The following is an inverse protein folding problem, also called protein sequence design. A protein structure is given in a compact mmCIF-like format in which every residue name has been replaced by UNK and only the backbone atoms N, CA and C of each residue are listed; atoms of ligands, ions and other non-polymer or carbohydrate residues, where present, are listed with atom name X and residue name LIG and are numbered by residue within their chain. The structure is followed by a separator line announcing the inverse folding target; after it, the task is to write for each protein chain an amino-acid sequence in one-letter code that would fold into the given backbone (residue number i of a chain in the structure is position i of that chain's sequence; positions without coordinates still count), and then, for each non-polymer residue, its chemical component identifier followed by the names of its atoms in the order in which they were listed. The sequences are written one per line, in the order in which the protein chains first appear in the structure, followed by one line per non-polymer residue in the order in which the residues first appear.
data_IF_104564468323
#
_entry.id   IF_104564468323
#
_cell.length_a   1.000
_cell.length_b   1.000
_cell.length_c   1.000
_cell.angle_alpha   90.00
_cell.angle_beta   90.00
_cell.angle_gamma   90.00
#
_symmetry.space_group_name_H-M   'P 1'
#
loop_
_entity.id
_entity.type
_entity.pdbx_description
1 polymer ?
#
# COMPACT_ATOMS: atom_id res chain seq x y z
N UNK A 1 -4.50 -5.96 6.19
CA UNK A 1 -3.26 -5.19 5.63
C UNK A 1 -2.98 -6.77 4.20
N UNK A 2 -4.32 -7.46 4.13
CA UNK A 2 -3.75 -8.27 3.31
C UNK A 2 -4.42 -7.94 1.79
N UNK A 3 -5.34 -7.32 1.75
CA UNK A 3 -6.39 -6.55 0.72
C UNK A 3 -5.04 -5.53 0.31
N UNK A 4 -4.44 -4.53 0.71
CA UNK A 4 -3.84 -3.86 0.30
C UNK A 4 -2.54 -4.06 -0.42
N UNK A 5 -1.95 -5.32 0.19
CA UNK A 5 -0.89 -5.53 -0.39
C UNK A 5 -0.97 -6.32 -2.07
N UNK A 6 -2.36 -6.86 -1.93
CA UNK A 6 -2.98 -7.50 -3.14
C UNK A 6 -3.07 -6.53 -4.40
N UNK A 7 -3.59 -5.00 -3.84
CA UNK A 7 -3.76 -4.31 -4.14
C UNK A 7 -2.75 -3.48 -4.70
N UNK A 8 -1.56 -3.56 -4.01
CA UNK A 8 -0.45 -2.65 -4.14
C UNK A 8 0.46 -4.04 -5.40
N UNK A 9 0.04 -5.20 -5.76
CA UNK A 9 0.24 -6.19 -6.45
C UNK A 9 0.00 -5.76 -8.05
N UNK A 10 -1.00 -4.82 -8.27
CA UNK A 10 -1.74 -4.50 -9.61
C UNK A 10 -0.91 -3.78 -10.17
N UNK A 11 -0.60 -3.57 -11.73
CA UNK A 11 0.46 -2.65 -12.15
C UNK A 11 0.10 -1.40 -12.42
N UNK A 12 -1.48 -1.12 -12.32
CA UNK A 12 -1.87 0.19 -12.57
C UNK A 12 -2.30 0.50 -10.92
N UNK A 13 -1.96 0.03 -9.93
CA UNK A 13 -2.57 0.42 -8.34
C UNK A 13 -1.74 1.32 -7.82
N UNK A 14 -1.61 2.64 -7.46
CA UNK A 14 -0.91 3.60 -6.72
C UNK A 14 -1.03 3.62 -5.32
N UNK A 15 -0.23 3.83 -4.68
CA UNK A 15 0.05 3.87 -3.59
C UNK A 15 -0.63 5.00 -2.69
N UNK A 16 -1.58 6.07 -3.52
CA UNK A 16 -2.75 6.43 -2.92
C UNK A 16 -3.89 6.29 -3.10
N UNK A 17 -4.01 5.83 -4.33
CA UNK A 17 -5.57 4.77 -4.87
C UNK A 17 -5.67 3.72 -3.89
N UNK A 18 -4.81 2.52 -3.20
CA UNK A 18 -4.73 1.87 -2.62
C UNK A 18 -5.53 2.22 -1.33
N UNK A 19 -4.65 3.67 -0.58
CA UNK A 19 -4.94 4.05 0.60
C UNK A 19 -6.40 4.59 0.56
N UNK A 20 -6.73 5.17 -0.48
CA UNK A 20 -8.33 5.66 -0.49
C UNK A 20 -9.28 4.00 -0.30
N UNK A 21 -8.86 3.15 -1.03
CA UNK A 21 -9.67 1.99 -1.35
C UNK A 21 -9.77 0.79 0.29
N UNK A 22 -8.99 1.49 1.04
CA UNK A 22 -8.74 0.56 2.36
C UNK A 22 -9.02 1.35 3.55
N UNK A 23 -9.44 2.67 3.11
CA UNK A 23 -10.11 3.81 4.13
C UNK A 23 -9.28 5.36 4.65
N UNK A 24 -7.81 4.83 4.19
CA UNK A 24 -7.12 6.14 4.80
C UNK A 24 -7.29 7.32 3.97
N UNK A 25 -7.54 8.41 5.16
CA UNK A 25 -7.65 9.68 4.79
C UNK A 25 -6.72 10.38 4.04
N UNK A 26 -5.10 9.75 4.30
CA UNK A 26 -3.97 10.35 3.20
C UNK A 26 -3.10 8.73 3.02
N UNK A 27 -2.17 8.91 2.00
CA UNK A 27 -1.38 8.06 1.64
C UNK A 27 -0.33 7.99 2.63
N UNK A 28 -0.28 8.59 3.66
CA UNK A 28 0.79 9.07 4.45
C UNK A 28 0.43 8.10 5.58
N UNK A 29 -0.65 8.20 6.24
CA UNK A 29 -1.02 7.05 7.34
C UNK A 29 -0.83 5.70 7.21
N UNK A 30 -1.73 5.44 5.33
CA UNK A 30 -1.74 4.06 4.73
C UNK A 30 -0.13 3.77 5.23
N UNK A 31 0.97 4.39 4.44
CA UNK A 31 1.98 3.89 4.49
C UNK A 31 2.86 3.74 5.35
N UNK A 32 2.43 4.45 6.84
CA UNK A 32 3.23 4.17 8.18
C UNK A 32 2.42 3.27 8.61
N UNK A 33 1.01 2.59 8.85
CA UNK A 33 0.03 1.63 9.24
C UNK A 33 0.66 0.41 8.23
N UNK A 34 0.91 0.37 6.90
CA UNK A 34 1.05 -0.69 6.14
C UNK A 34 2.97 -1.30 6.34
N UNK A 35 3.75 -0.42 6.63
CA UNK A 35 5.18 -0.39 6.82
C UNK A 35 5.23 -1.18 8.55
N UNK A 36 4.52 -0.58 9.71
CA UNK A 36 4.15 -0.93 10.57
C UNK A 36 4.10 -2.74 10.42
N UNK A 37 2.89 -3.46 9.82
CA UNK A 37 2.47 -4.31 9.78
C UNK A 37 3.36 -5.07 8.63
N UNK A 38 3.66 -5.05 7.73
CA UNK A 38 4.29 -5.26 6.68
C UNK A 38 5.85 -5.41 6.81
N UNK A 39 6.88 -4.39 7.85
CA UNK A 39 7.91 -4.21 7.59
C UNK A 39 8.57 -3.07 6.67
N UNK A 40 8.09 -3.56 5.62
CA UNK A 40 8.73 -2.57 4.45
C UNK A 40 7.67 -1.71 3.66
N UNK A 41 7.62 -0.29 3.31
CA UNK A 41 6.81 0.47 2.74
C UNK A 41 6.09 0.15 1.21
N UNK A 42 4.41 0.63 1.26
CA UNK A 42 3.57 -0.04 0.20
C UNK A 42 4.60 0.30 -1.23
N UNK A 43 5.24 1.07 -0.90
CA UNK A 43 6.12 1.63 -2.57
C UNK A 43 7.17 0.66 -3.04
N UNK A 44 7.97 0.49 -1.91
CA UNK A 44 9.19 -0.40 -2.22
C UNK A 44 8.32 -2.22 -1.97
N UNK A 45 7.16 -2.60 -1.34
CA UNK A 45 6.47 -3.95 -1.66
C UNK A 45 5.78 -4.00 -3.13
N UNK A 46 5.32 -2.56 -3.66
CA UNK A 46 4.93 -2.48 -5.53
C UNK A 46 6.24 -2.42 -6.30
N UNK A 47 7.54 -2.12 -6.00
CA UNK A 47 8.63 -2.16 -6.51
C UNK A 47 9.40 -3.69 -6.70
N UNK A 48 9.07 -4.20 -5.52
CA UNK A 48 9.13 -5.92 -5.79
C UNK A 48 8.33 -6.65 -6.14
N UNK A 49 7.02 -6.30 -6.61
CA UNK A 49 6.14 -6.77 -6.93
C UNK A 49 6.00 -7.04 -8.75
N UNK A 50 6.99 -5.98 -8.79
CA UNK A 50 6.96 -5.55 -10.57
C UNK A 50 8.30 -6.40 -11.10
#
# INVERSE_FOLDING_TARGET
MALAADLLCQPEATVSRVAEQVGYATPYAFSAAFKRVRGVSPTRYRAQAR
#
